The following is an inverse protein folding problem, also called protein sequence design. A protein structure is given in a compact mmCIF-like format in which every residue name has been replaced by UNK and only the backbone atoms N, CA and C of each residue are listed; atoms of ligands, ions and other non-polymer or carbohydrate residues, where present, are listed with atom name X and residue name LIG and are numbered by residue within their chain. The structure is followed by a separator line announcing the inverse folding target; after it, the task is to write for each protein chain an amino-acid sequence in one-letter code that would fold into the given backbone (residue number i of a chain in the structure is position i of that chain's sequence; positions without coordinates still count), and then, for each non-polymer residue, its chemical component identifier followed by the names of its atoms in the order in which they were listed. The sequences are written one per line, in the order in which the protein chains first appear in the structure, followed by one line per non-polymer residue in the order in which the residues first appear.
data_IF_485451097825
#
_entry.id   IF_485451097825
#
_cell.length_a   1.000
_cell.length_b   1.000
_cell.length_c   1.000
_cell.angle_alpha   90.00
_cell.angle_beta   90.00
_cell.angle_gamma   90.00
#
_symmetry.space_group_name_H-M   'P 1'
#
loop_
_entity.id
_entity.type
_entity.pdbx_description
1 polymer ?
#
# COMPACT_ATOMS: atom_id res chain seq x y z
N UNK A 1 19.39 -15.57 13.60
CA UNK A 1 18.20 -15.68 12.33
C UNK A 1 18.44 -14.37 11.73
N UNK A 2 17.85 -14.98 10.68
CA UNK A 2 18.60 -13.94 9.07
C UNK A 2 17.78 -12.67 8.77
N UNK A 3 18.52 -11.53 8.84
CA UNK A 3 17.41 -10.35 9.02
C UNK A 3 15.86 -10.54 8.60
N UNK A 4 15.85 -11.30 7.07
CA UNK A 4 14.37 -11.96 6.31
C UNK A 4 13.60 -13.03 7.00
N UNK A 5 13.69 -13.59 7.92
CA UNK A 5 13.40 -14.65 8.89
C UNK A 5 12.22 -14.04 10.27
N UNK A 6 12.94 -12.92 10.33
CA UNK A 6 11.81 -12.38 11.15
C UNK A 6 11.22 -11.41 10.93
N UNK A 7 9.82 -11.86 11.10
CA UNK A 7 8.81 -11.67 10.57
C UNK A 7 8.62 -9.55 11.11
N UNK A 8 9.05 -9.66 12.39
CA UNK A 8 8.90 -8.07 12.75
C UNK A 8 9.83 -6.81 12.22
N UNK A 9 11.04 -7.63 11.57
CA UNK A 9 11.35 -6.50 10.44
C UNK A 9 10.66 -5.82 9.17
N UNK A 10 10.03 -6.89 8.67
CA UNK A 10 8.82 -6.83 7.63
C UNK A 10 7.52 -5.54 8.29
N UNK A 11 7.17 -6.33 9.72
CA UNK A 11 6.11 -5.22 10.25
C UNK A 11 7.12 -4.08 10.84
N UNK A 12 8.42 -3.53 11.03
CA UNK A 12 8.66 -2.29 11.10
C UNK A 12 8.97 -1.47 9.97
N UNK A 13 9.17 -2.24 8.94
CA UNK A 13 9.60 -1.45 7.70
C UNK A 13 7.79 -0.82 6.99
N UNK A 14 7.09 -1.55 7.30
CA UNK A 14 5.04 -1.05 6.89
C UNK A 14 5.10 -0.17 7.68
N UNK A 15 5.34 -0.08 9.49
CA UNK A 15 5.00 0.73 10.16
C UNK A 15 5.82 2.20 9.59
N UNK A 16 6.91 2.27 9.52
CA UNK A 16 7.85 3.38 8.79
C UNK A 16 6.85 3.71 7.88
N UNK A 17 6.80 3.26 6.79
CA UNK A 17 6.23 3.73 5.38
C UNK A 17 4.81 4.54 6.09
N UNK A 18 4.27 3.58 6.57
CA UNK A 18 2.98 4.01 7.28
C UNK A 18 2.85 5.13 7.73
N UNK A 19 3.86 5.83 8.68
CA UNK A 19 4.11 6.70 9.23
C UNK A 19 4.80 8.00 8.43
N UNK A 20 5.18 7.69 7.22
CA UNK A 20 5.30 8.85 6.32
C UNK A 20 4.27 9.38 5.22
N UNK A 21 3.82 8.09 4.73
CA UNK A 21 2.18 8.41 4.16
C UNK A 21 1.18 9.06 5.29
N UNK A 22 1.31 8.64 6.78
CA UNK A 22 0.50 9.83 7.24
C UNK A 22 1.07 11.12 7.05
N UNK A 23 2.23 11.29 7.33
CA UNK A 23 3.12 12.65 6.98
C UNK A 23 2.68 13.48 5.82
N UNK A 24 2.92 12.49 4.74
CA UNK A 24 2.61 13.09 3.30
C UNK A 24 1.24 13.32 3.00
N UNK A 25 0.28 13.10 3.84
CA UNK A 25 -1.40 13.22 3.91
C UNK A 25 -1.77 14.70 4.68
N UNK A 26 -1.01 14.46 5.26
CA UNK A 26 -0.89 15.90 6.25
C UNK A 26 -0.69 17.29 5.83
N UNK A 27 0.74 16.80 5.00
CA UNK A 27 1.53 17.84 4.36
C UNK A 27 0.58 18.30 3.10
N UNK A 28 -0.39 17.31 2.70
CA UNK A 28 -1.43 17.26 1.48
C UNK A 28 -2.33 18.62 2.12
N UNK A 29 -2.66 18.02 2.62
CA UNK A 29 -4.14 18.62 3.93
C UNK A 29 -3.77 20.42 3.96
N UNK A 30 -2.28 20.15 4.61
CA UNK A 30 -2.14 21.36 4.61
C UNK A 30 -1.74 22.64 3.77
N UNK A 31 -0.82 21.88 2.85
CA UNK A 31 -1.00 22.72 1.33
C UNK A 31 -2.23 23.08 0.83
N UNK A 32 -2.94 22.34 0.73
CA UNK A 32 -4.61 22.73 0.30
C UNK A 32 -5.05 24.11 0.56
N UNK A 33 -4.57 24.30 2.15
CA UNK A 33 -5.17 26.04 2.49
C UNK A 33 -4.09 26.73 2.26
N UNK A 34 -2.59 26.58 1.97
CA UNK A 34 -1.70 27.74 2.58
C UNK A 34 -0.55 27.85 1.36
N UNK A 35 -0.93 26.60 0.16
CA UNK A 35 0.08 26.91 -1.13
C UNK A 35 -0.74 27.67 -1.99
N UNK A 36 -0.48 28.75 -2.58
CA UNK A 36 -1.23 29.99 -3.69
C UNK A 36 -1.74 28.95 -4.62
N UNK A 37 -0.52 28.25 -4.91
CA UNK A 37 -1.04 27.00 -6.61
C UNK A 37 -1.93 26.16 -6.43
N UNK A 38 -2.51 25.92 -5.35
CA UNK A 38 -3.71 24.69 -4.47
C UNK A 38 -4.91 25.14 -4.87
N UNK A 39 -5.24 26.89 -4.76
CA UNK A 39 -6.29 27.65 -3.83
C UNK A 39 -7.73 27.48 -4.72
N UNK A 40 -7.78 27.11 -6.15
CA UNK A 40 -9.03 27.06 -7.41
C UNK A 40 -9.19 25.91 -7.10
N UNK A 41 -7.93 24.56 -6.25
CA UNK A 41 -8.99 23.76 -5.77
C UNK A 41 -8.58 22.70 -4.46
N UNK A 42 -8.81 23.68 -3.50
CA UNK A 42 -8.74 23.90 -2.21
C UNK A 42 -9.43 22.32 -1.60
N UNK A 43 -10.47 22.47 -1.55
CA UNK A 43 -11.22 21.83 -1.21
C UNK A 43 -10.91 20.36 -1.30
N UNK A 44 -10.67 20.22 -2.81
CA UNK A 44 -10.21 18.86 -3.16
C UNK A 44 -9.37 17.90 -3.06
N UNK A 45 -8.40 18.89 -3.01
CA UNK A 45 -6.53 18.41 -2.13
C UNK A 45 -6.98 18.30 -0.78
N UNK A 46 -7.70 18.67 -0.18
CA UNK A 46 -8.08 18.34 1.57
C UNK A 46 -9.04 17.16 1.58
N UNK A 47 -9.83 16.62 1.09
CA UNK A 47 -10.56 15.58 0.94
C UNK A 47 -9.35 14.72 0.68
N UNK A 48 -8.48 14.57 -0.54
CA UNK A 48 -7.99 13.63 -1.03
C UNK A 48 -7.05 13.02 0.17
N UNK A 49 -6.43 14.36 0.78
CA UNK A 49 -5.31 14.01 2.26
C UNK A 49 -5.46 13.52 3.64
N UNK A 50 -7.11 13.70 3.61
CA UNK A 50 -7.94 12.76 4.61
C UNK A 50 -8.21 11.45 4.17
N UNK A 51 -8.24 11.17 3.05
CA UNK A 51 -8.38 9.74 2.35
C UNK A 51 -6.95 8.93 2.45
N UNK A 52 -6.02 9.71 2.10
CA UNK A 52 -4.49 9.20 2.23
C UNK A 52 -4.23 9.30 3.72
N UNK A 53 -4.93 10.00 4.76
CA UNK A 53 -4.42 10.12 6.04
C UNK A 53 -5.01 8.62 6.79
N UNK A 54 -6.36 8.45 6.46
CA UNK A 54 -7.29 7.18 7.09
C UNK A 54 -5.99 5.93 6.22
N UNK A 55 -5.56 5.82 5.03
CA UNK A 55 -5.28 4.60 4.30
C UNK A 55 -3.88 4.34 5.30
N UNK A 56 -3.23 5.64 5.74
CA UNK A 56 -1.98 5.77 6.40
C UNK A 56 -1.91 4.99 7.96
N UNK A 57 -3.44 5.43 8.42
CA UNK A 57 -3.58 4.70 9.67
C UNK A 57 -3.74 3.19 9.64
N UNK A 58 -4.54 2.55 8.59
CA UNK A 58 -5.21 1.54 8.43
C UNK A 58 -3.58 0.31 8.32
N UNK A 59 -2.63 0.84 7.16
CA UNK A 59 -1.32 0.18 7.25
C UNK A 59 -0.41 0.69 8.26
N UNK A 60 -0.43 1.25 8.84
CA UNK A 60 0.13 1.83 10.46
C UNK A 60 -0.39 0.75 11.50
N UNK A 61 -1.83 0.62 11.20
CA UNK A 61 -2.39 -0.63 12.11
C UNK A 61 -1.57 -2.13 11.93
N UNK A 62 -1.47 -2.48 10.71
CA UNK A 62 -0.84 -3.64 10.22
C UNK A 62 0.51 -3.68 10.35
N UNK A 63 0.87 -2.51 10.35
CA UNK A 63 2.30 -2.73 10.36
C UNK A 63 2.54 -2.98 12.15
N UNK A 64 2.27 -2.33 13.03
CA UNK A 64 2.21 -2.34 14.16
C UNK A 64 1.70 -3.81 14.37
N UNK A 65 0.72 -4.70 13.92
CA UNK A 65 0.09 -6.03 14.77
C UNK A 65 1.25 -6.92 14.45
N UNK A 66 2.42 -6.76 13.11
CA UNK A 66 3.34 -7.85 12.48
C UNK A 66 4.80 -6.97 13.50
N UNK A 67 4.88 -5.76 13.93
CA UNK A 67 5.83 -5.75 14.78
C UNK A 67 6.02 -6.09 15.89
N UNK A 68 5.01 -6.08 16.55
CA UNK A 68 4.36 -6.42 17.91
C UNK A 68 4.65 -7.87 17.82
N UNK A 69 4.68 -8.60 17.34
CA UNK A 69 4.47 -10.12 17.15
C UNK A 69 2.66 -10.42 17.11
N UNK A 70 1.82 -9.95 17.41
CA UNK A 70 0.61 -9.62 17.63
C UNK A 70 0.24 -11.08 16.16
N UNK A 71 1.04 -10.45 15.17
CA UNK A 71 0.70 -11.30 13.50
C UNK A 71 2.23 -12.00 13.39
N UNK A 72 2.48 -12.95 13.63
CA UNK A 72 3.32 -14.18 13.41
C UNK A 72 3.71 -14.61 12.36
N UNK A 73 2.83 -15.64 11.55
CA UNK A 73 2.45 -16.64 10.66
C UNK A 73 2.27 -16.03 9.70
N UNK A 74 3.38 -16.13 9.02
CA UNK A 74 4.35 -15.54 7.22
C UNK A 74 2.60 -15.55 6.30
N UNK A 75 1.93 -16.91 6.01
CA UNK A 75 0.78 -17.07 5.58
C UNK A 75 -0.20 -15.93 5.93
N UNK A 76 -0.36 -15.78 7.16
CA UNK A 76 -1.29 -14.86 7.51
C UNK A 76 -0.90 -13.40 7.40
N UNK A 77 0.20 -13.29 7.44
CA UNK A 77 0.93 -11.64 6.95
C UNK A 77 0.74 -11.24 5.35
N UNK A 78 0.80 -12.11 4.34
CA UNK A 78 0.61 -12.09 3.25
C UNK A 78 -0.85 -11.96 2.60
N UNK A 79 -1.66 -12.61 3.20
CA UNK A 79 -2.80 -12.91 2.97
C UNK A 79 -3.20 -11.33 3.41
N UNK A 80 -3.03 -10.97 4.98
CA UNK A 80 -3.41 -9.68 5.24
C UNK A 80 -3.39 -8.59 4.59
N UNK A 81 -1.88 -8.70 4.33
CA UNK A 81 -1.40 -7.85 3.70
C UNK A 81 -2.31 -7.22 1.98
N UNK A 82 -2.53 -8.67 1.52
CA UNK A 82 -3.35 -8.07 0.23
C UNK A 82 -4.82 -7.88 0.51
N UNK A 83 -5.63 -8.34 1.74
CA UNK A 83 -6.32 -7.41 2.50
C UNK A 83 -6.31 -5.92 2.71
N UNK A 84 -4.98 -5.88 3.05
CA UNK A 84 -4.89 -4.13 3.18
C UNK A 84 -4.88 -3.14 2.22
N UNK A 85 -4.05 -4.26 1.13
CA UNK A 85 -3.92 -3.33 0.01
C UNK A 85 -5.55 -2.85 -0.19
N UNK A 86 -6.34 -4.10 -0.63
CA UNK A 86 -7.26 -4.06 -0.91
C UNK A 86 -8.10 -3.11 -0.31
N UNK A 87 -8.33 -2.76 0.64
CA UNK A 87 -9.25 -1.58 1.76
C UNK A 87 -8.32 -0.30 1.62
N UNK A 88 -7.25 -0.01 1.07
CA UNK A 88 -6.97 0.90 1.14
C UNK A 88 -6.79 1.41 -0.39
N UNK A 89 -6.69 0.57 -1.26
CA UNK A 89 -7.02 0.79 -2.66
C UNK A 89 -8.60 1.51 -2.93
N UNK A 90 -9.56 0.75 -1.85
CA UNK A 90 -10.96 0.91 -2.12
C UNK A 90 -11.24 2.45 -1.52
N UNK A 91 -11.05 2.59 -0.13
CA UNK A 91 -10.86 3.74 0.76
C UNK A 91 -10.31 5.13 0.09
N UNK A 92 -8.90 4.96 -0.45
CA UNK A 92 -7.93 5.54 -1.43
C UNK A 92 -8.73 6.37 -2.43
N UNK A 93 -9.86 5.35 -3.54
CA UNK A 93 -10.61 5.68 -4.43
C UNK A 93 -12.22 6.04 -4.05
N UNK A 94 -12.25 5.88 -3.03
CA UNK A 94 -14.02 6.75 -2.53
C UNK A 94 -12.98 8.28 -2.66
N UNK A 95 -11.80 8.61 -1.82
CA UNK A 95 -11.96 9.80 -1.47
C UNK A 95 -11.15 10.61 -2.91
N UNK A 96 -10.71 10.00 -3.64
CA UNK A 96 -10.07 10.34 -5.15
C UNK A 96 -11.29 10.84 -6.02
N UNK A 97 -12.80 9.59 -5.39
CA UNK A 97 -13.87 9.99 -6.60
C UNK A 97 -14.43 11.51 -5.69
N UNK A 98 -14.55 11.28 -4.90
CA UNK A 98 -14.88 12.51 -3.92
C UNK A 98 -14.92 14.05 -4.16
N UNK A 99 -13.20 13.75 -3.85
CA UNK A 99 -12.30 15.06 -4.31
C UNK A 99 -12.53 15.51 -5.26
N UNK A 100 -12.88 14.80 -6.84
CA UNK A 100 -13.52 15.50 -7.82
C UNK A 100 -14.39 16.78 -7.42
N UNK A 101 -14.85 17.32 -6.66
CA UNK A 101 -15.81 18.54 -6.71
C UNK A 101 -14.67 19.96 -6.77
N UNK A 102 -13.38 19.49 -5.73
CA UNK A 102 -12.86 20.57 -6.16
C UNK A 102 -11.12 20.50 -6.66
N UNK A 103 -11.63 19.98 -8.08
CA UNK A 103 -10.58 19.71 -9.27
C UNK A 103 -11.02 20.68 -10.14
N UNK A 104 -10.60 20.97 -11.53
CA UNK A 104 -11.07 21.23 -12.87
C UNK A 104 -11.35 19.89 -13.44
N UNK A 105 -10.53 19.10 -14.26
CA UNK A 105 -10.95 18.06 -14.76
C UNK A 105 -11.81 16.91 -13.56
N UNK A 106 -12.66 17.49 -12.99
CA UNK A 106 -14.03 16.50 -12.38
C UNK A 106 -13.94 15.03 -12.97
N UNK A 107 -14.38 14.82 -14.39
CA UNK A 107 -14.37 13.56 -15.13
C UNK A 107 -13.11 12.72 -15.08
N UNK A 108 -11.90 13.27 -15.18
CA UNK A 108 -11.47 12.09 -15.38
C UNK A 108 -10.96 11.64 -13.52
N UNK A 109 -10.90 12.57 -12.54
CA UNK A 109 -10.44 12.70 -11.25
C UNK A 109 -11.81 11.56 -10.90
N UNK A 110 -12.79 11.61 -10.82
CA UNK A 110 -14.16 10.74 -10.73
C UNK A 110 -13.75 9.15 -11.16
N UNK A 111 -13.53 9.28 -12.19
CA UNK A 111 -13.06 8.18 -13.18
C UNK A 111 -12.18 7.23 -12.46
N UNK A 112 -10.91 7.65 -12.21
CA UNK A 112 -9.77 7.27 -11.36
C UNK A 112 -10.09 6.26 -10.27
N UNK A 113 -10.84 7.94 -9.08
CA UNK A 113 -11.61 6.78 -8.03
C UNK A 113 -11.95 5.43 -8.31
N UNK A 114 -13.27 5.48 -9.38
CA UNK A 114 -13.79 4.43 -9.51
C UNK A 114 -13.39 3.14 -9.63
N UNK A 115 -12.37 3.72 -11.05
CA UNK A 115 -11.14 2.37 -11.38
C UNK A 115 -10.83 1.75 -10.21
N UNK A 116 -10.24 2.66 -9.36
CA UNK A 116 -9.51 2.40 -8.00
C UNK A 116 -10.41 1.39 -6.88
N UNK A 117 -11.32 1.92 -6.61
CA UNK A 117 -12.86 1.49 -6.12
C UNK A 117 -12.77 -0.79 -6.96
N UNK A 118 -13.32 -0.76 -7.73
CA UNK A 118 -13.56 -1.27 -8.86
C UNK A 118 -12.11 -2.63 -8.32
N UNK A 119 -11.13 -2.30 -8.70
CA UNK A 119 -9.36 -2.49 -8.72
C UNK A 119 -9.84 -3.24 -6.88
N UNK A 120 -9.77 -2.68 -6.15
CA UNK A 120 -9.54 -2.86 -4.78
C UNK A 120 -10.24 -3.89 -4.46
N UNK A 121 -11.81 -4.12 -4.86
CA UNK A 121 -13.27 -5.08 -4.96
C UNK A 121 -12.53 -6.25 -5.10
N UNK A 122 -11.92 -6.33 -6.25
CA UNK A 122 -11.11 -7.73 -6.91
C UNK A 122 -10.30 -8.11 -5.84
N UNK A 123 -9.20 -7.15 -5.52
CA UNK A 123 -8.26 -7.98 -4.75
C UNK A 123 -8.70 -8.54 -3.43
N UNK A 124 -9.77 -7.95 -2.92
CA UNK A 124 -10.30 -7.97 -1.85
C UNK A 124 -11.35 -9.24 -1.87
N UNK A 125 -11.48 -9.60 -3.09
CA UNK A 125 -11.98 -10.70 -3.52
C UNK A 125 -11.35 -11.65 -3.54
N UNK A 126 -10.30 -11.98 -3.94
CA UNK A 126 -8.89 -12.59 -4.42
C UNK A 126 -8.27 -12.97 -2.78
N UNK A 127 -8.61 -12.28 -1.68
CA UNK A 127 -8.06 -12.07 -0.41
C UNK A 127 -8.65 -13.24 0.18
N UNK A 128 -10.08 -13.17 -0.18
CA UNK A 128 -11.74 -14.20 0.58
C UNK A 128 -11.19 -15.23 -0.21
N UNK A 129 -10.87 -15.90 -1.49
CA UNK A 129 -10.50 -17.16 -2.40
C UNK A 129 -9.14 -17.79 -1.62
N UNK A 130 -8.05 -16.59 -1.68
CA UNK A 130 -7.42 -17.28 -0.89
C UNK A 130 -7.26 -17.73 0.17
N UNK A 131 -8.04 -17.19 1.27
CA UNK A 131 -7.85 -17.48 2.82
C UNK A 131 -9.23 -18.56 3.07
N UNK A 132 -9.89 -19.06 1.95
CA UNK A 132 -11.01 -20.00 1.87
C UNK A 132 -10.52 -21.08 2.76
N UNK A 133 -10.70 -22.70 2.75
CA UNK A 133 -10.37 -23.76 3.70
C UNK A 133 -9.92 -25.05 2.78
N UNK A 134 -10.36 -24.20 1.43
CA UNK A 134 -10.14 -25.35 0.43
C UNK A 134 -8.76 -24.92 -0.84
N UNK A 135 -7.89 -25.56 -0.62
CA UNK A 135 -6.82 -25.38 -1.76
C UNK A 135 -7.09 -26.00 -2.82
N UNK A 136 -7.27 -25.39 -4.31
CA UNK A 136 -7.41 -25.65 -5.65
C UNK A 136 -6.69 -24.73 -6.28
N UNK A 137 -6.84 -25.06 -7.75
CA UNK A 137 -5.90 -24.55 -8.96
C UNK A 137 -5.97 -23.16 -9.10
N UNK A 138 -7.06 -22.71 -8.70
CA UNK A 138 -7.16 -21.05 -8.05
C UNK A 138 -5.72 -20.29 -6.97
N UNK A 139 -5.59 -20.79 -5.93
CA UNK A 139 -4.49 -20.79 -5.33
C UNK A 139 -3.06 -20.83 -6.10
N UNK A 140 -3.04 -21.96 -6.40
CA UNK A 140 -1.63 -22.32 -7.05
C UNK A 140 -1.12 -20.68 -8.03
N UNK A 141 -2.42 -20.34 -9.02
CA UNK A 141 -2.40 -19.54 -10.07
C UNK A 141 -2.52 -17.81 -8.92
N UNK A 142 -3.31 -17.71 -7.91
CA UNK A 142 -2.84 -16.53 -7.47
C UNK A 142 -1.82 -16.87 -6.89
N UNK A 143 -1.26 -17.32 -6.74
CA UNK A 143 0.85 -17.91 -5.86
C UNK A 143 1.37 -17.09 -6.75
N UNK A 144 1.21 -17.78 -8.30
CA UNK A 144 2.22 -17.15 -8.93
C UNK A 144 2.06 -15.62 -9.57
N UNK A 145 0.58 -15.24 -9.50
CA UNK A 145 0.46 -13.97 -9.53
C UNK A 145 1.15 -12.88 -8.48
N UNK A 146 0.61 -13.34 -7.06
CA UNK A 146 1.30 -12.55 -6.14
C UNK A 146 2.75 -12.62 -6.18
N UNK A 147 3.37 -13.43 -6.21
CA UNK A 147 4.92 -13.76 -6.65
C UNK A 147 5.13 -12.46 -7.72
N UNK A 148 4.82 -12.65 -9.01
CA UNK A 148 5.18 -11.75 -9.86
C UNK A 148 5.14 -10.36 -9.50
N UNK A 149 3.95 -9.82 -9.15
CA UNK A 149 3.82 -8.58 -8.59
C UNK A 149 4.42 -7.99 -7.94
N UNK A 150 4.44 -8.77 -6.76
CA UNK A 150 5.85 -8.86 -5.72
C UNK A 150 6.92 -8.30 -5.98
N UNK A 151 7.43 -9.05 -7.16
CA UNK A 151 8.77 -8.94 -7.94
C UNK A 151 8.60 -7.39 -8.74
N UNK A 152 7.32 -7.33 -9.42
CA UNK A 152 7.40 -5.96 -10.07
C UNK A 152 7.58 -4.95 -9.27
N UNK A 153 6.63 -5.31 -7.63
CA UNK A 153 7.00 -3.62 -7.15
C UNK A 153 7.96 -3.81 -6.56
N UNK A 154 8.93 -4.46 -6.29
CA UNK A 154 10.37 -4.30 -5.70
C UNK A 154 10.96 -3.52 -6.93
N UNK A 155 10.85 -3.50 -7.91
CA UNK A 155 11.11 -3.01 -9.17
C UNK A 155 10.84 -1.57 -9.53
N UNK A 156 9.66 -1.27 -9.36
CA UNK A 156 8.88 -0.20 -9.44
C UNK A 156 9.58 1.12 -8.33
N UNK A 157 9.78 0.54 -7.04
CA UNK A 157 9.86 1.00 -5.81
C UNK A 157 11.40 1.17 -6.41
N UNK A 158 12.66 0.23 -6.85
CA UNK A 158 13.92 1.15 -6.75
C UNK A 158 14.02 1.87 -8.06
N UNK A 159 12.85 2.03 -8.63
CA UNK A 159 12.35 3.12 -9.93
C UNK A 159 12.37 4.30 -9.10
N UNK A 160 11.68 4.40 -8.06
CA UNK A 160 11.11 5.11 -7.09
C UNK A 160 12.08 6.05 -6.73
N UNK A 161 13.31 5.33 -5.92
CA UNK A 161 14.36 6.18 -5.22
C UNK A 161 15.14 6.75 -6.72
N UNK A 162 15.17 6.64 -7.66
CA UNK A 162 15.55 7.57 -8.88
C UNK A 162 15.12 8.91 -9.10
N UNK A 163 13.12 8.74 -9.02
CA UNK A 163 12.03 9.72 -9.22
C UNK A 163 11.94 10.35 -7.73
N UNK A 164 12.78 9.86 -6.93
CA UNK A 164 12.59 11.56 -5.23
C UNK A 164 13.83 12.48 -5.40
N UNK A 165 14.81 12.30 -6.49
CA UNK A 165 15.27 13.54 -6.85
C UNK A 165 14.59 14.39 -7.72
N UNK A 166 13.49 14.34 -8.39
CA UNK A 166 12.39 15.06 -8.99
C UNK A 166 11.58 15.86 -8.21
N UNK A 167 11.44 15.94 -6.77
CA UNK A 167 10.82 16.53 -5.67
C UNK A 167 11.14 17.75 -5.63
N UNK A 168 10.18 18.42 -5.61
CA UNK A 168 11.01 20.54 -4.75
C UNK A 168 11.25 20.01 -3.22
N UNK A 169 12.31 20.45 -2.44
CA UNK A 169 12.20 20.43 -1.38
C UNK A 169 13.42 19.26 -0.45
N UNK A 170 13.82 19.44 0.11
CA UNK A 170 15.08 18.90 1.30
C UNK A 170 14.07 17.42 1.93
N UNK A 171 12.90 17.72 2.58
CA UNK A 171 11.48 17.34 3.22
C UNK A 171 11.24 16.19 2.01
N UNK A 172 10.51 16.52 1.56
CA UNK A 172 10.05 16.05 0.31
C UNK A 172 10.62 14.70 -0.09
N UNK A 173 11.86 14.93 -0.85
CA UNK A 173 13.20 14.15 -1.53
C UNK A 173 13.59 12.67 -0.09
N UNK A 174 13.84 13.25 1.26
CA UNK A 174 13.75 12.16 2.48
C UNK A 174 12.46 11.22 2.11
N UNK A 175 11.13 11.96 2.59
CA UNK A 175 10.71 10.90 2.31
C UNK A 175 9.93 10.29 1.41
N UNK A 176 10.11 10.83 0.61
CA UNK A 176 9.93 9.79 -0.92
C UNK A 176 11.32 8.83 -0.96
N UNK A 177 12.46 8.90 -0.62
CA UNK A 177 13.39 7.86 -0.23
C UNK A 177 13.29 7.29 0.47
N UNK A 178 13.06 7.56 2.44
CA UNK A 178 12.58 6.27 3.14
C UNK A 178 11.19 5.52 2.26
N UNK A 179 10.48 5.88 1.71
CA UNK A 179 9.55 5.44 1.01
C UNK A 179 9.62 4.39 0.36
N UNK A 180 10.58 4.43 -0.38
CA UNK A 180 10.95 3.61 -1.29
C UNK A 180 11.82 2.43 -1.17
N UNK A 181 12.53 3.09 -0.28
CA UNK A 181 13.57 1.46 0.58
C UNK A 181 12.39 0.86 1.03
N UNK A 182 11.28 1.41 2.05
CA UNK A 182 10.44 0.56 2.91
C UNK A 182 10.05 -0.39 1.94
N UNK A 183 9.25 0.70 0.77
CA UNK A 183 8.49 -0.61 -0.42
C UNK A 183 9.43 -1.73 -0.54
N UNK A 184 10.71 -1.28 -1.13
CA UNK A 184 11.68 -2.63 -1.65
C UNK A 184 11.84 -3.84 -0.34
N UNK A 185 11.80 -3.21 0.81
CA UNK A 185 12.26 -4.09 1.88
C UNK A 185 10.66 -4.73 2.33
N UNK A 186 9.40 -4.36 2.43
CA UNK A 186 8.16 -5.07 2.43
C UNK A 186 8.22 -5.61 1.35
N UNK A 187 8.20 -5.71 0.45
CA UNK A 187 8.26 -6.61 -1.05
C UNK A 187 9.29 -7.63 -1.51
N UNK A 188 10.15 -7.37 -0.65
CA UNK A 188 11.05 -8.72 -0.31
C UNK A 188 10.83 -9.57 0.01
N UNK A 189 10.04 -8.63 1.53
CA UNK A 189 10.31 -9.84 2.70
C UNK A 189 8.65 -10.50 1.91
N UNK A 190 7.49 -9.86 1.41
CA UNK A 190 7.00 -10.73 1.29
C UNK A 190 7.19 -11.87 -0.29
N UNK A 191 8.13 -11.29 -0.89
CA UNK A 191 8.49 -12.56 -1.64
C UNK A 191 9.18 -13.56 -1.20
N UNK A 192 9.94 -13.58 -0.03
CA UNK A 192 10.68 -14.38 0.71
C UNK A 192 9.40 -15.79 1.12
N UNK A 193 8.36 -14.85 1.75
CA UNK A 193 7.70 -15.14 2.90
C UNK A 193 6.53 -16.41 1.29
N UNK A 194 6.40 -15.96 0.51
CA UNK A 194 5.65 -16.86 -0.88
C UNK A 194 6.55 -17.95 -0.75
N UNK A 195 8.07 -18.17 -0.46
CA UNK A 195 9.02 -18.73 -0.87
C UNK A 195 8.91 -19.75 -0.22
N UNK A 196 8.45 -19.18 1.56
CA UNK A 196 8.56 -20.59 2.39
C UNK A 196 7.21 -21.44 1.94
N UNK A 197 8.09 -23.15 2.25
CA UNK A 197 7.28 -24.35 2.49
C UNK A 197 5.75 -24.25 3.12
N UNK A 198 5.98 -23.77 3.85
CA UNK A 198 4.37 -23.55 4.51
C UNK A 198 3.37 -22.93 3.95
N UNK A 199 3.99 -21.77 3.59
CA UNK A 199 3.18 -20.69 2.83
C UNK A 199 2.93 -21.38 1.22
N UNK A 200 3.71 -21.68 0.65
CA UNK A 200 3.81 -22.51 -0.75
C UNK A 200 2.73 -23.75 -0.29
N UNK A 201 2.66 -24.86 0.67
CA UNK A 201 1.37 -25.37 0.61
C UNK A 201 0.09 -25.02 0.78
N UNK A 202 0.27 -23.90 1.63
CA UNK A 202 -1.00 -22.93 1.82
C UNK A 202 -1.73 -23.27 0.40
N UNK A 203 -1.18 -22.57 -0.26
CA UNK A 203 -1.29 -22.16 -1.62
C UNK A 203 -1.66 -22.88 -2.42
N UNK A 204 -1.03 -24.64 -1.97
CA UNK A 204 -1.26 -25.52 -3.18
C UNK A 204 0.02 -25.88 -4.24
N UNK A 205 1.15 -25.15 -3.40
CA UNK A 205 2.59 -25.46 -4.76
C UNK A 205 3.61 -26.14 -3.84
#
# INVERSE_FOLDING_TARGET
MSFFDDTKNAGLALYIAAILSIIGAILLIVCAFVDDDMKEDDIGWAIQGVGDLICGFIMLGFGKMIKSGELSDKFDIVTRFVMVVAMVTIIGGIFTAISCIGFDDKGAVAGSGIVSIIIGLIIYFIYTKITNDSVGTFDRIMWIILLVIFVIMIILNFLALFGAFGYDGALAIVVALISAICGIIIYIFMTIFMLDGDVKAKFGM
#
